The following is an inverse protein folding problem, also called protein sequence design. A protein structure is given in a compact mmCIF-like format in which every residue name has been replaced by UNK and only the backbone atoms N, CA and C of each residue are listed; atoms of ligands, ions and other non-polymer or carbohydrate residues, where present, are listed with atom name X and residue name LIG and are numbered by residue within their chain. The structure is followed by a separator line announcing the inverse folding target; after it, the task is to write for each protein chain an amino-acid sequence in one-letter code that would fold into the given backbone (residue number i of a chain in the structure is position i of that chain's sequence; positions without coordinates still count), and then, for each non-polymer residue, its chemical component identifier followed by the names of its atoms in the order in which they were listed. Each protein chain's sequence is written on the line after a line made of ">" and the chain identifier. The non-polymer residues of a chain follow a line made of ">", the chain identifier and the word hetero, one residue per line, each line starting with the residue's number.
data_IF_666290421580
#
_entry.id   IF_666290421580
#
_cell.length_a   1.000
_cell.length_b   1.000
_cell.length_c   1.000
_cell.angle_alpha   90.00
_cell.angle_beta   90.00
_cell.angle_gamma   90.00
#
_symmetry.space_group_name_H-M   'P 1'
#
loop_
_entity.id
_entity.type
_entity.pdbx_description
1 polymer ?
#
# COMPACT_ATOMS: atom_id res chain seq x y z
N UNK A 1 -4.20 -16.57 -29.33
CA UNK A 1 -3.82 -16.95 -28.44
C UNK A 1 -2.98 -17.29 -27.72
N UNK A 2 -2.26 -15.90 -27.08
CA UNK A 2 -1.29 -16.01 -26.48
C UNK A 2 -2.09 -15.77 -25.03
N UNK A 3 -3.22 -14.34 -25.41
CA UNK A 3 -3.72 -14.18 -24.15
C UNK A 3 -4.78 -15.23 -23.26
N UNK A 4 -5.05 -16.37 -24.64
CA UNK A 4 -6.12 -17.51 -24.09
C UNK A 4 -5.39 -18.25 -23.51
N UNK A 5 -3.83 -18.59 -23.77
CA UNK A 5 -2.99 -19.19 -23.12
C UNK A 5 -3.00 -19.13 -21.47
N UNK A 6 -2.38 -17.67 -21.50
CA UNK A 6 -1.81 -16.75 -20.27
C UNK A 6 -3.07 -17.19 -19.29
N UNK A 7 -4.22 -17.09 -19.72
CA UNK A 7 -5.93 -16.54 -19.10
C UNK A 7 -6.06 -18.37 -18.17
N UNK A 8 -5.68 -19.28 -19.15
CA UNK A 8 -5.81 -20.43 -18.53
C UNK A 8 -5.18 -20.93 -17.19
N UNK A 9 -4.32 -20.48 -17.71
CA UNK A 9 -2.86 -20.78 -16.71
C UNK A 9 -2.85 -20.05 -15.58
N UNK A 10 -3.25 -18.91 -15.34
CA UNK A 10 -3.73 -17.83 -14.55
C UNK A 10 -4.84 -18.04 -13.43
N UNK A 11 -5.90 -18.73 -13.99
CA UNK A 11 -7.20 -18.75 -13.04
C UNK A 11 -6.93 -19.28 -11.78
N UNK A 12 -6.00 -20.42 -11.63
CA UNK A 12 -6.02 -20.90 -10.20
C UNK A 12 -5.08 -19.75 -9.44
N UNK A 13 -3.99 -19.42 -10.29
CA UNK A 13 -3.19 -18.61 -9.39
C UNK A 13 -3.94 -17.44 -8.86
N UNK A 14 -5.01 -16.60 -9.51
CA UNK A 14 -6.05 -15.42 -9.54
C UNK A 14 -7.31 -16.07 -8.44
N UNK A 15 -7.75 -17.15 -8.39
CA UNK A 15 -8.71 -18.04 -7.48
C UNK A 15 -7.85 -17.57 -5.93
N UNK A 16 -7.17 -18.45 -5.71
CA UNK A 16 -5.77 -18.74 -4.72
C UNK A 16 -5.68 -17.11 -4.17
N UNK A 17 -4.92 -16.40 -4.92
CA UNK A 17 -4.54 -14.71 -4.72
C UNK A 17 -5.93 -14.28 -3.67
N UNK A 18 -6.96 -14.37 -4.65
CA UNK A 18 -8.19 -14.23 -4.02
C UNK A 18 -8.75 -14.75 -3.03
N UNK A 19 -8.59 -15.71 -2.50
CA UNK A 19 -8.75 -16.42 -1.78
C UNK A 19 -8.19 -16.27 -0.37
N UNK A 20 -7.09 -15.68 -0.28
CA UNK A 20 -5.54 -15.28 0.63
C UNK A 20 -6.38 -13.73 0.94
N UNK A 21 -6.76 -12.98 -0.21
CA UNK A 21 -7.34 -11.61 0.69
C UNK A 21 -8.09 -11.73 0.97
N UNK A 22 -9.30 -12.08 0.70
CA UNK A 22 -10.38 -12.51 1.65
C UNK A 22 -10.34 -12.52 2.72
N UNK A 23 -9.73 -14.09 2.69
CA UNK A 23 -8.92 -14.80 4.30
C UNK A 23 -8.69 -13.50 5.23
N UNK A 24 -7.27 -13.36 4.61
CA UNK A 24 -6.85 -11.67 5.69
C UNK A 24 -7.73 -10.91 5.79
N UNK A 25 -8.39 -10.01 4.88
CA UNK A 25 -9.63 -9.27 5.52
C UNK A 25 -10.59 -9.73 6.51
N UNK A 26 -11.16 -10.56 6.42
CA UNK A 26 -12.47 -11.54 7.61
C UNK A 26 -11.31 -11.85 8.57
N UNK A 27 -10.04 -12.04 8.71
CA UNK A 27 -9.27 -12.06 9.88
C UNK A 27 -9.23 -10.73 10.39
N UNK A 28 -8.59 -9.96 9.82
CA UNK A 28 -8.22 -8.72 10.10
C UNK A 28 -9.44 -7.84 11.02
N UNK A 29 -10.64 -8.23 10.43
CA UNK A 29 -11.90 -7.72 10.80
C UNK A 29 -12.84 -8.37 12.36
N UNK A 30 -11.94 -9.55 12.33
CA UNK A 30 -12.55 -10.61 13.20
C UNK A 30 -11.34 -10.38 14.22
N UNK A 31 -10.14 -10.02 14.37
CA UNK A 31 -9.21 -10.27 15.20
C UNK A 31 -9.61 -8.35 15.99
N UNK A 32 -10.02 -7.60 15.31
CA UNK A 32 -10.31 -6.19 15.90
C UNK A 32 -11.38 -6.11 16.90
N UNK A 33 -11.91 -6.75 16.61
CA UNK A 33 -13.77 -6.80 16.38
C UNK A 33 -14.31 -5.38 16.34
N UNK A 34 -14.09 -4.94 15.32
CA UNK A 34 -14.49 -3.68 14.46
C UNK A 34 -16.15 -3.83 14.65
N UNK A 35 -16.32 -5.11 14.30
CA UNK A 35 -18.10 -4.83 14.00
C UNK A 35 -18.55 -4.46 15.14
N UNK A 36 -18.01 -5.02 16.29
CA UNK A 36 -19.23 -4.45 17.50
C UNK A 36 -18.72 -3.32 17.80
N UNK A 37 -17.93 -2.61 17.49
CA UNK A 37 -17.41 -1.09 17.84
C UNK A 37 -17.56 -0.46 16.90
N UNK A 38 -17.70 -0.53 15.78
CA UNK A 38 -18.86 0.17 15.09
C UNK A 38 -20.61 0.09 15.21
N UNK A 39 -20.80 -0.84 15.80
CA UNK A 39 -22.44 -1.11 16.44
C UNK A 39 -22.19 0.19 17.20
N UNK A 40 -22.18 0.18 17.99
CA UNK A 40 -21.70 1.51 19.26
C UNK A 40 -21.43 2.29 18.94
N UNK A 41 -20.69 2.64 17.96
CA UNK A 41 -20.52 4.03 17.39
C UNK A 41 -21.45 4.68 16.31
N UNK A 42 -22.47 4.09 15.36
CA UNK A 42 -23.17 4.50 15.42
C UNK A 42 -24.38 4.74 16.11
N UNK A 43 -24.87 3.57 16.93
CA UNK A 43 -25.69 4.27 18.08
C UNK A 43 -25.35 5.31 18.83
N UNK A 44 -24.62 5.29 19.28
CA UNK A 44 -24.17 6.95 19.87
C UNK A 44 -24.25 8.10 18.83
N UNK A 45 -23.79 8.26 17.67
CA UNK A 45 -23.89 8.94 16.59
C UNK A 45 -25.78 8.89 16.25
N UNK A 46 -25.98 8.15 16.12
CA UNK A 46 -27.95 8.33 15.54
C UNK A 46 -28.30 8.87 17.30
N UNK A 47 -28.26 8.82 18.29
CA UNK A 47 -28.64 8.60 19.71
C UNK A 47 -28.34 10.40 19.96
N UNK A 48 -27.14 10.82 19.59
CA UNK A 48 -26.73 12.19 19.33
C UNK A 48 -27.85 13.00 18.64
N UNK A 49 -27.98 12.31 17.28
CA UNK A 49 -28.54 13.48 15.96
C UNK A 49 -29.65 13.69 16.41
N UNK A 50 -30.46 12.65 17.23
CA UNK A 50 -32.04 12.18 17.48
C UNK A 50 -31.89 13.25 18.65
N UNK A 51 -31.32 13.58 19.76
CA UNK A 51 -31.29 14.38 20.97
C UNK A 51 -30.78 15.70 20.63
N UNK A 52 -29.80 16.00 19.40
CA UNK A 52 -29.59 17.85 19.60
C UNK A 52 -30.67 18.51 18.71
N UNK A 53 -31.89 17.86 17.81
CA UNK A 53 -32.95 18.22 17.62
C UNK A 53 -33.85 18.67 18.76
N UNK A 54 -33.67 18.25 19.88
CA UNK A 54 -34.68 18.28 20.63
C UNK A 54 -33.89 19.14 22.41
N UNK A 55 -33.00 19.42 22.17
CA UNK A 55 -31.80 20.03 23.46
C UNK A 55 -30.90 20.83 22.92
N UNK A 56 -30.96 22.30 22.99
CA UNK A 56 -29.46 23.25 22.72
C UNK A 56 -28.70 22.31 24.13
N UNK A 57 -27.26 22.06 23.70
CA UNK A 57 -26.77 21.89 24.68
C UNK A 57 -25.67 20.79 24.65
N UNK A 58 -26.02 19.41 24.48
CA UNK A 58 -25.65 18.56 24.29
C UNK A 58 -24.41 18.13 23.36
N UNK A 59 -23.23 17.83 24.70
CA UNK A 59 -22.37 17.29 23.34
C UNK A 59 -22.03 15.89 23.65
N UNK A 60 -21.01 15.26 22.02
CA UNK A 60 -21.07 13.97 22.28
C UNK A 60 -20.12 13.28 23.38
N UNK A 61 -19.26 14.22 24.21
CA UNK A 61 -18.51 13.86 25.46
C UNK A 61 -19.80 13.31 26.83
N UNK A 62 -20.80 14.04 26.57
CA UNK A 62 -22.30 13.86 28.11
C UNK A 62 -23.02 12.52 27.77
N UNK A 63 -23.25 12.32 26.11
CA UNK A 63 -23.84 11.24 25.66
C UNK A 63 -23.01 9.69 25.60
N UNK A 64 -21.79 10.23 25.32
CA UNK A 64 -20.80 9.32 25.85
C UNK A 64 -20.68 8.85 27.36
N UNK A 65 -20.71 9.79 28.02
CA UNK A 65 -20.79 9.63 29.52
C UNK A 65 -21.39 8.49 30.25
N UNK A 66 -23.09 8.60 29.22
CA UNK A 66 -23.92 7.97 29.68
C UNK A 66 -24.13 6.30 29.33
N UNK A 67 -22.86 6.30 27.97
CA UNK A 67 -22.79 4.69 27.64
C UNK A 67 -21.68 4.02 28.38
N UNK A 68 -20.79 4.40 28.61
CA UNK A 68 -19.92 4.00 30.26
C UNK A 68 -20.27 3.48 31.50
N UNK A 69 -22.05 3.67 31.98
CA UNK A 69 -22.93 3.09 32.76
C UNK A 69 -23.08 1.65 32.49
N UNK A 70 -22.75 1.27 30.44
CA UNK A 70 -23.48 -0.48 30.01
C UNK A 70 -22.81 -1.46 30.55
N UNK A 71 -23.51 -2.38 30.89
CA UNK A 71 -22.15 -4.00 30.93
C UNK A 71 -21.27 -4.00 31.07
N UNK A 72 -20.43 -4.60 31.86
CA UNK A 72 -18.84 -5.34 32.10
C UNK A 72 -18.45 -5.86 30.83
N UNK A 73 -19.16 -6.76 30.27
CA UNK A 73 -18.60 -7.65 28.95
C UNK A 73 -18.13 -6.71 27.77
N UNK A 74 -19.01 -5.53 27.86
CA UNK A 74 -19.19 -4.72 26.25
C UNK A 74 -18.24 -3.59 26.24
N UNK A 75 -18.12 -2.83 27.06
CA UNK A 75 -17.20 -2.05 28.11
C UNK A 75 -16.47 -1.21 27.30
N UNK A 76 -15.45 -2.24 26.55
CA UNK A 76 -13.92 -2.22 25.84
C UNK A 76 -14.70 -1.69 24.41
N UNK A 77 -15.42 -1.92 24.01
CA UNK A 77 -15.89 -1.76 22.61
C UNK A 77 -16.82 -0.30 22.82
N UNK A 78 -17.55 0.11 23.86
CA UNK A 78 -18.13 1.27 23.70
C UNK A 78 -16.92 1.96 24.09
N UNK A 79 -15.88 2.01 25.31
CA UNK A 79 -15.06 3.15 24.84
C UNK A 79 -14.49 3.60 23.94
N UNK A 80 -14.10 2.49 22.88
CA UNK A 80 -13.05 2.47 21.73
C UNK A 80 -14.38 3.36 20.78
N UNK A 81 -15.87 2.85 20.56
CA UNK A 81 -16.20 4.09 19.61
C UNK A 81 -16.83 5.17 20.39
N UNK A 82 -16.88 5.14 21.84
CA UNK A 82 -16.61 6.47 22.43
C UNK A 82 -15.79 7.85 22.14
N UNK A 83 -14.35 7.08 21.93
CA UNK A 83 -13.36 7.41 21.40
C UNK A 83 -13.22 8.03 20.33
N UNK A 84 -13.77 7.09 19.08
CA UNK A 84 -13.94 7.73 17.74
C UNK A 84 -14.84 8.75 17.62
N UNK A 85 -16.23 8.74 18.40
CA UNK A 85 -17.18 9.44 18.19
C UNK A 85 -16.93 11.28 18.72
N UNK A 86 -15.99 11.12 19.87
CA UNK A 86 -15.49 12.02 20.19
C UNK A 86 -14.22 12.93 19.38
N UNK A 87 -13.07 11.74 19.15
CA UNK A 87 -12.19 12.31 17.57
C UNK A 87 -13.14 13.10 16.05
N UNK A 88 -14.12 12.23 16.13
CA UNK A 88 -14.81 12.68 14.96
C UNK A 88 -15.78 14.07 15.52
N UNK A 89 -16.28 14.51 16.47
CA UNK A 89 -16.65 15.89 17.33
C UNK A 89 -15.89 16.95 16.95
N UNK A 90 -14.59 17.04 17.64
CA UNK A 90 -13.26 17.40 17.46
C UNK A 90 -12.85 17.68 16.31
N UNK A 91 -12.93 16.99 14.84
CA UNK A 91 -11.85 16.92 13.68
C UNK A 91 -13.28 17.55 12.98
N UNK A 92 -14.93 17.82 12.93
CA UNK A 92 -16.00 18.48 12.50
C UNK A 92 -15.66 19.95 12.71
N UNK A 93 -15.28 20.66 14.66
CA UNK A 93 -15.59 21.53 14.61
C UNK A 93 -14.03 21.91 14.29
N UNK A 94 -13.16 21.55 14.24
CA UNK A 94 -11.89 22.29 13.55
C UNK A 94 -11.80 22.73 12.22
N UNK A 95 -11.91 21.86 11.59
CA UNK A 95 -12.39 21.56 10.18
C UNK A 95 -13.41 23.23 9.79
N UNK A 96 -14.71 23.05 10.20
CA UNK A 96 -15.89 24.02 9.54
C UNK A 96 -14.88 25.37 10.51
N UNK A 97 -14.66 25.98 12.00
CA UNK A 97 -14.15 27.03 12.07
C UNK A 97 -12.95 27.41 11.02
N UNK A 98 -12.25 26.41 10.55
CA UNK A 98 -11.59 27.24 9.58
C UNK A 98 -12.00 27.93 7.99
N UNK A 99 -13.13 27.43 7.97
CA UNK A 99 -13.59 27.88 6.71
C UNK A 99 -14.55 28.85 7.42
N UNK A 100 -15.02 29.28 8.58
CA UNK A 100 -15.86 30.41 9.08
C UNK A 100 -15.33 31.66 9.16
N UNK A 101 -15.76 32.66 8.32
CA UNK A 101 -15.02 34.52 8.56
C UNK A 101 -14.47 35.11 9.85
N UNK A 102 -14.65 34.03 11.17
CA UNK A 102 -14.48 34.49 12.18
C UNK A 102 -12.16 34.30 11.71
N UNK A 103 -11.98 33.43 11.32
CA UNK A 103 -10.77 32.33 11.00
C UNK A 103 -9.68 33.28 10.32
N UNK A 104 -9.45 35.10 9.87
CA UNK A 104 -8.72 35.69 9.44
C UNK A 104 -7.59 35.39 10.29
N UNK A 105 -7.84 35.63 11.82
CA UNK A 105 -6.88 35.32 12.82
C UNK A 105 -6.23 34.16 13.23
N UNK A 106 -6.85 32.88 12.74
CA UNK A 106 -6.46 31.49 13.28
C UNK A 106 -5.82 30.64 12.04
N UNK A 107 -5.95 31.38 10.87
CA UNK A 107 -5.60 30.65 9.31
C UNK A 107 -4.08 31.10 9.29
N UNK A 108 -3.53 32.40 9.98
CA UNK A 108 -2.03 32.80 10.18
C UNK A 108 -1.71 32.88 11.42
N UNK A 109 -2.09 32.28 12.90
CA UNK A 109 -1.25 32.14 13.98
C UNK A 109 -0.43 30.60 13.83
N UNK A 110 -0.79 29.89 13.47
CA UNK A 110 0.10 29.16 14.18
C UNK A 110 0.99 28.38 13.14
N UNK A 111 1.21 29.26 11.63
CA UNK A 111 1.65 29.28 10.55
C UNK A 111 2.69 30.03 10.71
N UNK A 112 2.35 30.97 11.04
CA UNK A 112 3.16 32.64 10.91
C UNK A 112 4.16 32.33 12.35
N UNK A 113 3.34 31.82 13.12
CA UNK A 113 4.46 31.16 14.29
C UNK A 113 5.55 30.70 14.09
N UNK A 114 5.24 29.53 12.92
CA UNK A 114 6.64 28.93 12.89
C UNK A 114 7.46 29.46 11.70
N UNK A 115 6.46 30.10 10.65
CA UNK A 115 7.58 31.26 10.07
C UNK A 115 8.63 32.13 10.66
N UNK A 116 7.78 32.77 11.77
CA UNK A 116 8.66 33.87 12.99
C UNK A 116 9.59 33.33 13.63
N UNK A 117 9.71 31.87 13.67
CA UNK A 117 10.01 31.54 14.69
C UNK A 117 11.91 31.20 14.37
N UNK A 118 12.43 32.17 15.11
CA UNK A 118 13.77 31.75 14.95
C UNK A 118 14.67 30.51 15.39
N UNK A 119 13.74 29.76 15.71
CA UNK A 119 14.48 27.86 16.23
C UNK A 119 14.61 27.44 14.89
N UNK A 120 14.30 28.02 13.52
CA UNK A 120 14.58 27.29 12.32
C UNK A 120 15.18 28.14 11.19
N UNK A 121 16.10 28.90 11.67
CA UNK A 121 17.11 29.50 11.42
C UNK A 121 17.45 29.21 9.20
N UNK A 122 16.95 30.46 8.86
CA UNK A 122 17.25 30.41 7.54
C UNK A 122 15.53 30.42 7.23
N UNK A 123 14.89 31.16 6.51
CA UNK A 123 13.74 31.15 5.22
C UNK A 123 13.66 29.50 4.45
N UNK A 124 14.94 28.94 4.01
CA UNK A 124 15.28 28.29 3.59
C UNK A 124 14.69 26.54 3.90
N UNK A 125 14.67 26.85 5.66
CA UNK A 125 14.62 25.58 6.01
C UNK A 125 13.29 24.72 5.78
N UNK A 126 13.32 23.55 5.91
CA UNK A 126 12.47 22.46 5.35
C UNK A 126 10.70 22.72 6.01
N UNK A 127 11.01 23.11 7.32
CA UNK A 127 9.93 23.65 8.46
C UNK A 127 9.67 24.47 7.70
N UNK A 128 9.94 25.82 7.31
CA UNK A 128 9.23 26.93 7.32
C UNK A 128 8.35 26.80 6.04
N UNK A 129 9.38 26.25 4.58
CA UNK A 129 9.13 26.06 3.44
C UNK A 129 7.60 24.73 3.67
N UNK A 130 7.53 23.89 4.60
CA UNK A 130 6.28 23.08 4.37
C UNK A 130 5.21 24.05 5.42
N UNK A 131 5.33 24.86 6.47
CA UNK A 131 4.38 25.80 6.80
C UNK A 131 3.62 26.19 5.56
N UNK A 132 4.77 26.98 5.10
CA UNK A 132 3.98 27.74 3.39
C UNK A 132 3.47 27.03 2.71
N UNK A 133 3.75 25.79 2.22
CA UNK A 133 3.20 24.86 1.59
C UNK A 133 1.82 24.34 1.98
N UNK A 134 2.03 24.14 2.59
CA UNK A 134 0.37 23.57 3.59
C UNK A 134 -0.10 24.66 3.48
N UNK A 135 -0.31 25.98 3.98
CA UNK A 135 -0.81 26.96 4.08
C UNK A 135 -1.44 27.60 2.48
N UNK A 136 -0.39 27.11 1.78
CA UNK A 136 -0.87 27.62 0.06
C UNK A 136 -1.95 26.31 -0.88
N UNK A 137 -1.68 25.17 0.04
CA UNK A 137 -2.52 24.45 -0.91
C UNK A 137 -3.83 24.10 0.26
N UNK A 138 -3.71 24.73 1.56
CA UNK A 138 -4.94 24.80 2.32
C UNK A 138 -5.79 26.11 1.70
N UNK A 139 -5.02 27.23 1.50
CA UNK A 139 -6.06 27.99 0.60
C UNK A 139 -7.03 27.56 -0.98
N UNK A 140 -6.03 26.48 -1.47
CA UNK A 140 -6.89 25.58 -2.66
C UNK A 140 -7.84 24.73 -2.32
N UNK A 141 -7.87 24.53 -1.60
CA UNK A 141 -8.86 23.56 -1.26
C UNK A 141 -10.39 23.60 -1.32
N UNK A 142 -11.14 23.11 -1.79
CA UNK A 142 -12.61 23.21 -2.09
C UNK A 142 -13.04 23.07 -0.74
N UNK A 143 -14.27 23.79 -0.58
CA UNK A 143 -15.06 23.52 0.77
C UNK A 143 -16.15 22.64 0.57
N UNK A 144 -15.66 21.55 1.28
CA UNK A 144 -16.72 20.51 1.48
C UNK A 144 -17.32 20.39 2.55
N UNK A 145 -18.44 19.58 2.78
CA UNK A 145 -19.79 19.06 3.50
C UNK A 145 -18.86 18.33 4.50
N UNK A 146 -18.44 18.78 5.74
CA UNK A 146 -18.31 17.73 6.41
C UNK A 146 -18.93 18.05 7.68
N UNK A 147 -19.72 17.02 7.93
CA UNK A 147 -20.78 16.85 8.88
C UNK A 147 -20.66 16.12 10.23
N UNK A 148 -20.91 15.95 11.34
CA UNK A 148 -20.81 15.85 12.30
C UNK A 148 -22.15 14.87 12.15
N UNK A 149 -22.22 13.59 11.73
CA UNK A 149 -23.16 12.42 11.11
C UNK A 149 -22.90 11.50 11.48
N UNK A 150 -24.46 10.40 11.07
CA UNK A 150 -23.77 8.80 10.88
C UNK A 150 -23.24 8.66 9.57
N UNK A 151 -22.57 9.54 8.77
CA UNK A 151 -21.53 9.27 7.36
C UNK A 151 -20.00 8.61 7.94
N UNK A 152 -20.15 7.33 7.73
CA UNK A 152 -18.44 6.35 7.71
C UNK A 152 -17.84 6.29 6.56
N UNK A 153 -16.47 6.59 6.70
CA UNK A 153 -15.67 6.77 5.53
C UNK A 153 -14.44 5.82 5.92
N UNK A 154 -14.71 4.28 7.27
CA UNK A 154 -13.64 3.87 7.53
C UNK A 154 -13.70 2.77 6.76
N UNK A 155 -14.15 2.27 5.88
CA UNK A 155 -14.38 1.19 5.16
C UNK A 155 -13.10 1.57 3.71
N UNK A 156 -13.01 3.04 2.88
CA UNK A 156 -11.99 3.22 2.37
C UNK A 156 -10.91 3.81 2.55
N UNK A 157 -10.99 4.19 4.36
CA UNK A 157 -9.72 4.40 5.18
C UNK A 157 -9.11 2.76 5.47
N UNK A 158 -9.90 1.84 5.68
CA UNK A 158 -9.26 0.51 5.90
C UNK A 158 -8.58 -0.11 4.25
N UNK A 159 -9.21 -0.16 3.43
CA UNK A 159 -9.04 -0.63 1.71
C UNK A 159 -7.09 0.52 1.97
N UNK A 160 -7.52 1.52 1.81
CA UNK A 160 -6.47 2.30 1.56
C UNK A 160 -4.81 2.26 2.13
N UNK A 161 -5.01 1.79 3.29
CA UNK A 161 -4.46 1.15 4.59
C UNK A 161 -3.90 0.24 4.69
N UNK A 162 -4.58 -0.88 4.00
CA UNK A 162 -4.08 -2.51 3.82
C UNK A 162 -3.08 -2.43 2.76
N UNK A 163 -1.72 -2.60 3.90
CA UNK A 163 -0.61 -3.28 2.88
C UNK A 163 -0.35 -4.51 2.61
N UNK A 164 -1.24 -5.79 3.15
CA UNK A 164 -1.01 -6.82 2.75
C UNK A 164 -1.67 -7.16 1.12
N UNK A 165 -2.72 -6.41 0.82
CA UNK A 165 -3.20 -6.42 -0.62
C UNK A 165 -2.47 -6.28 -1.80
N UNK A 166 -1.82 -5.20 -1.87
CA UNK A 166 -0.81 -5.17 -2.52
C UNK A 166 0.44 -5.93 -2.61
N UNK A 167 0.88 -6.87 -1.96
CA UNK A 167 1.98 -7.04 -1.47
C UNK A 167 1.43 -8.76 -2.52
N UNK A 168 0.20 -9.29 -1.93
CA UNK A 168 -0.02 -10.52 -2.60
C UNK A 168 -0.36 -10.44 -3.76
N UNK A 169 -0.76 -9.10 -4.62
CA UNK A 169 -0.76 -8.62 -6.15
C UNK A 169 0.33 -9.00 -6.83
N UNK A 170 1.31 -8.01 -5.96
CA UNK A 170 2.47 -8.37 -6.53
C UNK A 170 2.87 -9.79 -6.61
N UNK A 171 2.77 -10.85 -5.67
CA UNK A 171 3.19 -11.80 -6.03
C UNK A 171 2.42 -13.23 -7.18
N UNK A 172 1.16 -12.19 -7.42
CA UNK A 172 0.43 -12.92 -7.81
C UNK A 172 0.45 -12.60 -9.59
N UNK A 173 1.25 -11.03 -9.59
CA UNK A 173 1.38 -10.75 -11.31
C UNK A 173 2.95 -11.33 -11.43
N UNK A 174 3.66 -11.69 -10.22
CA UNK A 174 4.94 -12.35 -10.39
C UNK A 174 4.60 -13.89 -11.51
N UNK A 175 3.80 -14.43 -10.55
CA UNK A 175 3.84 -15.50 -11.41
C UNK A 175 3.02 -15.86 -12.67
N UNK A 176 1.90 -14.51 -12.64
CA UNK A 176 1.36 -14.84 -14.02
C UNK A 176 2.68 -14.36 -15.21
N UNK A 177 3.62 -13.23 -15.06
CA UNK A 177 4.65 -12.89 -16.04
C UNK A 177 5.60 -14.24 -15.98
N UNK A 178 5.77 -15.26 -15.25
CA UNK A 178 7.05 -16.05 -15.36
C UNK A 178 5.66 -17.20 -16.62
N UNK A 179 4.90 -16.95 -16.42
CA UNK A 179 4.27 -17.85 -16.94
C UNK A 179 4.80 -17.45 -18.92
N UNK A 180 4.78 -16.46 -18.96
CA UNK A 180 5.79 -15.98 -20.16
C UNK A 180 6.90 -16.70 -20.83
N UNK A 181 7.85 -16.86 -20.11
CA UNK A 181 8.90 -17.47 -19.86
C UNK A 181 8.56 -18.79 -20.09
N UNK A 182 8.05 -20.15 -20.00
CA UNK A 182 7.79 -21.52 -20.51
C UNK A 182 8.33 -21.41 -21.77
N UNK A 183 7.78 -20.33 -22.72
CA UNK A 183 8.74 -21.04 -24.27
C UNK A 183 9.98 -21.23 -24.09
N UNK A 184 10.67 -20.37 -23.21
CA UNK A 184 12.06 -20.52 -23.21
C UNK A 184 12.62 -22.23 -22.17
N UNK A 185 11.68 -22.44 -21.16
CA UNK A 185 11.59 -23.78 -20.67
C UNK A 185 11.16 -25.18 -21.29
N UNK A 186 10.51 -24.97 -22.33
CA UNK A 186 9.91 -25.93 -23.34
C UNK A 186 10.51 -26.15 -24.43
N UNK A 187 11.86 -25.33 -24.61
CA UNK A 187 12.95 -25.82 -25.82
C UNK A 187 12.88 -24.51 -26.90
N UNK A 188 11.04 -24.11 -27.06
CA UNK A 188 10.86 -23.89 -28.54
C UNK A 188 10.85 -22.04 -28.67
N UNK A 189 11.88 -21.56 -27.68
CA UNK A 189 12.12 -19.97 -27.54
C UNK A 189 12.39 -19.88 -29.06
N UNK A 190 13.32 -20.57 -29.56
CA UNK A 190 14.31 -20.05 -31.15
C UNK A 190 13.55 -20.15 -32.05
N UNK A 191 12.42 -21.32 -32.02
CA UNK A 191 11.06 -21.32 -33.04
C UNK A 191 9.94 -20.08 -33.11
N UNK A 192 10.07 -19.68 -31.83
CA UNK A 192 8.63 -18.66 -32.23
C UNK A 192 9.46 -17.12 -32.39
N UNK A 193 11.10 -16.91 -31.89
CA UNK A 193 11.56 -15.69 -32.45
C UNK A 193 11.49 -15.72 -33.66
N UNK A 194 12.32 -17.08 -34.25
CA UNK A 194 12.49 -16.71 -35.88
C UNK A 194 10.97 -16.83 -36.63
N UNK A 195 10.01 -16.65 -35.80
CA UNK A 195 8.45 -16.31 -36.66
C UNK A 195 8.61 -15.23 -36.65
N UNK A 196 7.57 -14.83 -38.15
CA UNK A 196 7.49 -13.26 -38.70
C UNK A 196 7.12 -12.12 -37.69
N UNK A 197 6.65 -12.88 -36.67
CA UNK A 197 6.30 -11.68 -35.16
C UNK A 197 6.79 -11.94 -34.12
N UNK A 198 7.64 -12.75 -33.77
CA UNK A 198 7.92 -13.28 -32.77
C UNK A 198 9.25 -12.23 -31.57
N UNK A 199 9.98 -11.47 -32.39
CA UNK A 199 10.92 -10.62 -31.65
C UNK A 199 10.61 -9.34 -31.26
N UNK A 200 9.43 -8.52 -32.02
CA UNK A 200 9.26 -6.91 -31.48
C UNK A 200 7.36 -7.51 -31.47
N UNK A 201 7.13 -7.60 -31.94
CA UNK A 201 5.25 -8.31 -32.08
C UNK A 201 5.05 -8.52 -30.77
N UNK A 202 5.46 -9.70 -30.06
CA UNK A 202 5.42 -10.67 -29.09
C UNK A 202 5.68 -9.97 -27.38
N UNK A 203 6.47 -9.00 -27.56
CA UNK A 203 6.76 -8.47 -26.08
C UNK A 203 5.56 -7.47 -26.30
N UNK A 204 5.55 -6.50 -27.43
CA UNK A 204 4.26 -5.42 -26.85
C UNK A 204 3.26 -6.44 -27.00
N UNK A 205 2.36 -7.37 -27.66
CA UNK A 205 1.24 -7.56 -26.77
C UNK A 205 1.76 -8.47 -25.66
N UNK A 206 2.46 -9.06 -25.47
CA UNK A 206 2.66 -9.01 -23.67
C UNK A 206 2.35 -8.10 -22.83
N UNK A 207 3.32 -6.82 -22.72
CA UNK A 207 3.14 -5.73 -22.25
C UNK A 207 1.93 -5.34 -22.40
N UNK A 208 0.43 -5.57 -23.45
CA UNK A 208 -0.68 -5.21 -23.86
C UNK A 208 -1.19 -6.01 -22.49
N UNK A 209 -0.72 -7.93 -22.68
CA UNK A 209 -1.76 -8.26 -21.75
C UNK A 209 -1.04 -7.52 -20.11
N UNK A 210 -0.21 -7.47 -19.87
CA UNK A 210 -0.35 -6.95 -18.59
C UNK A 210 -0.79 -5.82 -18.09
N UNK A 211 -1.19 -4.88 -19.12
CA UNK A 211 -1.80 -4.09 -18.87
C UNK A 211 -3.48 -4.29 -18.42
N UNK A 212 -3.75 -5.09 -19.67
CA UNK A 212 -5.31 -5.64 -19.42
C UNK A 212 -5.21 -6.07 -18.47
N UNK A 213 -4.73 -7.17 -18.22
CA UNK A 213 -4.87 -7.59 -16.89
C UNK A 213 -4.57 -6.78 -15.52
N UNK A 214 -3.60 -6.13 -15.52
CA UNK A 214 -3.88 -5.13 -14.54
C UNK A 214 -5.29 -4.22 -14.05
N UNK A 215 -5.66 -3.60 -14.93
CA UNK A 215 -6.64 -2.99 -15.22
C UNK A 215 -8.22 -4.11 -14.66
N UNK A 216 -8.17 -5.23 -15.10
CA UNK A 216 -9.69 -5.92 -14.82
C UNK A 216 -9.29 -6.66 -12.96
N UNK A 217 -7.77 -6.86 -12.73
CA UNK A 217 -7.55 -7.49 -11.47
C UNK A 217 -7.65 -6.37 -10.76
N UNK A 218 -7.36 -5.23 -10.95
CA UNK A 218 -7.28 -4.26 -10.04
C UNK A 218 -8.66 -3.91 -9.80
N UNK A 219 -9.93 -3.82 -10.40
CA UNK A 219 -11.34 -3.82 -10.35
C UNK A 219 -11.48 -5.08 -9.60
N UNK A 220 -11.23 -6.16 -9.74
CA UNK A 220 -11.91 -7.50 -8.98
C UNK A 220 -11.53 -7.09 -7.67
N UNK A 221 -10.20 -6.97 -7.20
CA UNK A 221 -9.32 -7.34 -6.10
C UNK A 221 -10.17 -6.12 -5.27
N UNK A 222 -10.02 -4.53 -5.47
CA UNK A 222 -10.53 -3.64 -4.70
C UNK A 222 -12.07 -3.94 -4.74
N UNK A 223 -12.56 -3.90 -5.43
CA UNK A 223 -14.07 -4.19 -4.69
C UNK A 223 -14.27 -4.99 -4.14
N UNK A 224 -13.73 -6.14 -4.56
CA UNK A 224 -14.34 -7.07 -3.36
C UNK A 224 -13.94 -6.69 -1.66
N UNK A 225 -12.62 -6.48 -1.71
CA UNK A 225 -11.79 -5.94 -0.74
C UNK A 225 -12.81 -4.82 -0.48
N UNK A 226 -13.17 -3.97 -0.71
CA UNK A 226 -14.13 -2.49 -0.46
C UNK A 226 -15.33 -3.00 -0.04
N UNK A 227 -16.15 -4.17 -0.67
CA UNK A 227 -16.95 -4.46 -0.57
C UNK A 227 -17.59 -5.70 0.94
N UNK A 228 -16.69 -6.32 1.43
CA UNK A 228 -16.04 -6.28 2.58
C UNK A 228 -16.18 -5.47 3.90
N UNK A 229 -14.78 -4.89 3.40
CA UNK A 229 -15.24 -3.47 4.72
C UNK A 229 -16.60 -2.59 4.76
N UNK A 230 -17.14 -2.10 3.40
CA UNK A 230 -18.68 -1.64 3.37
C UNK A 230 -19.39 -2.16 4.30
N UNK A 231 -19.49 -3.58 3.92
CA UNK A 231 -20.70 -4.10 4.62
C UNK A 231 -20.41 -4.57 6.58
N UNK A 232 -18.98 -4.24 7.17
CA UNK A 232 -18.39 -4.38 7.90
C UNK A 232 -18.55 -2.57 8.81
N UNK A 233 -17.90 -1.41 8.24
CA UNK A 233 -18.01 -0.52 8.52
C UNK A 233 -19.66 0.18 8.35
N UNK A 234 -19.97 0.10 7.26
CA UNK A 234 -21.63 0.77 6.92
C UNK A 234 -21.25 2.02 6.13
N UNK A 235 -20.72 2.01 4.94
CA UNK A 235 -20.91 3.35 4.35
C UNK A 235 -21.71 4.08 3.56
N UNK A 236 -21.37 5.47 3.94
CA UNK A 236 -22.12 6.55 2.74
C UNK A 236 -21.28 6.35 2.16
N UNK A 237 -21.09 6.08 0.94
CA UNK A 237 -20.81 6.65 -0.43
C UNK A 237 -20.96 7.64 -1.25
N UNK A 238 -21.71 8.29 -0.51
CA UNK A 238 -22.08 9.78 -0.96
C UNK A 238 -21.69 10.95 -0.71
N UNK A 239 -21.40 10.70 1.02
CA UNK A 239 -21.09 11.50 1.61
C UNK A 239 -19.35 12.03 1.41
N UNK A 240 -18.94 13.40 1.51
CA UNK A 240 -17.89 13.85 0.67
C UNK A 240 -16.27 13.18 1.93
N UNK A 241 -15.34 12.97 0.79
CA UNK A 241 -14.21 11.91 1.37
C UNK A 241 -13.74 12.70 2.89
N UNK A 242 -13.46 13.70 2.84
CA UNK A 242 -13.08 15.36 4.11
C UNK A 242 -14.16 14.79 5.14
N UNK A 243 -15.02 14.03 5.41
CA UNK A 243 -15.50 13.56 6.72
C UNK A 243 -14.45 12.62 7.20
N UNK A 244 -13.62 11.63 6.00
CA UNK A 244 -12.09 11.21 6.91
C UNK A 244 -11.40 12.78 7.35
N UNK A 245 -10.43 12.65 8.44
CA UNK A 245 -9.47 13.16 8.50
C UNK A 245 -8.67 12.46 7.91
N UNK A 246 -8.00 11.90 7.17
CA UNK A 246 -6.92 11.13 6.51
C UNK A 246 -6.74 11.99 5.11
N UNK A 247 -8.27 12.70 4.60
CA UNK A 247 -8.32 13.52 3.55
C UNK A 247 -8.67 15.23 3.52
N UNK A 248 -8.54 15.35 5.07
CA UNK A 248 -8.53 16.47 4.92
C UNK A 248 -8.06 17.92 4.35
N UNK A 249 -7.25 17.10 3.47
CA UNK A 249 -6.21 17.65 2.60
C UNK A 249 -6.21 17.84 1.45
N UNK A 250 -7.46 16.53 0.81
CA UNK A 250 -7.88 16.27 -0.32
C UNK A 250 -8.45 17.22 -1.53
N UNK A 251 -7.54 18.01 -2.36
CA UNK A 251 -8.01 18.75 -2.90
C UNK A 251 -9.76 19.14 -3.13
N UNK A 252 -10.55 18.15 -3.82
CA UNK A 252 -11.52 18.45 -4.46
C UNK A 252 -12.77 17.86 -3.22
N UNK A 253 -13.84 18.45 -3.45
CA UNK A 253 -14.86 17.88 -2.91
C UNK A 253 -15.40 16.75 -3.55
N UNK A 254 -14.86 15.68 -3.15
CA UNK A 254 -15.95 14.64 -3.93
C UNK A 254 -16.14 13.27 -3.17
N UNK A 255 -17.21 12.67 -4.10
CA UNK A 255 -17.73 11.22 -2.81
C UNK A 255 -16.86 10.30 -2.32
N UNK A 256 -16.96 10.00 -1.01
CA UNK A 256 -16.62 8.23 -1.01
C UNK A 256 -16.32 7.28 -2.18
N UNK A 257 -17.72 7.59 -3.10
CA UNK A 257 -17.93 6.42 -4.05
C UNK A 257 -16.43 6.53 -5.34
N UNK A 258 -16.43 8.31 -5.42
CA UNK A 258 -15.77 8.46 -6.59
C UNK A 258 -14.61 9.02 -6.40
N UNK A 259 -14.07 8.75 -5.01
CA UNK A 259 -12.34 8.65 -4.71
C UNK A 259 -12.41 6.72 -4.68
N UNK A 260 -13.12 6.10 -4.06
CA UNK A 260 -12.83 4.77 -4.62
C UNK A 260 -12.73 4.60 -6.22
N UNK A 261 -13.05 4.91 -7.32
CA UNK A 261 -12.99 4.57 -8.83
C UNK A 261 -11.94 5.39 -8.57
N UNK A 262 -11.04 6.29 -8.79
CA UNK A 262 -9.97 7.39 -8.53
C UNK A 262 -8.82 5.93 -7.99
N UNK A 263 -9.11 5.75 -6.81
CA UNK A 263 -8.46 4.56 -6.28
C UNK A 263 -8.15 3.48 -6.68
N UNK A 264 -8.78 2.77 -7.79
CA UNK A 264 -8.66 1.60 -8.56
C UNK A 264 -8.45 1.56 -9.70
N UNK A 265 -8.24 2.99 -10.35
CA UNK A 265 -7.51 3.63 -11.59
C UNK A 265 -5.70 3.71 -11.58
N UNK A 266 -5.64 4.86 -10.13
CA UNK A 266 -4.34 4.62 -9.49
C UNK A 266 -4.24 3.56 -9.42
N UNK A 267 -5.00 2.28 -8.61
CA UNK A 267 -3.81 1.17 -8.20
C UNK A 267 -3.78 0.28 -9.88
N UNK A 268 -4.29 0.42 -10.61
CA UNK A 268 -4.30 -0.60 -11.90
C UNK A 268 -3.28 0.32 -12.70
N UNK A 269 -2.29 1.46 -12.55
CA UNK A 269 -1.35 2.50 -13.29
C UNK A 269 -0.49 1.93 -12.11
N UNK A 270 -0.13 1.88 -10.76
CA UNK A 270 0.67 1.43 -10.30
C UNK A 270 1.29 0.41 -10.09
N UNK A 271 0.35 -0.79 -10.35
CA UNK A 271 0.22 -2.05 -10.12
C UNK A 271 1.09 -2.41 -11.66
N UNK A 272 0.47 -1.91 -12.90
CA UNK A 272 1.18 -1.72 -14.07
C UNK A 272 2.41 -1.75 -14.21
N UNK A 273 2.95 -0.54 -13.51
CA UNK A 273 4.50 0.13 -13.63
C UNK A 273 4.93 -1.17 -12.96
N UNK A 274 4.48 -1.54 -11.36
CA UNK A 274 5.07 -2.84 -10.65
C UNK A 274 5.36 -4.23 -11.92
N UNK A 275 4.95 -4.36 -12.32
CA UNK A 275 4.20 -5.56 -13.72
C UNK A 275 5.28 -5.27 -14.55
N UNK A 276 5.36 -3.88 -14.77
CA UNK A 276 6.35 -4.06 -16.06
C UNK A 276 7.60 -4.10 -16.22
N UNK A 277 8.01 -3.81 -14.54
CA UNK A 277 9.65 -4.20 -14.13
C UNK A 277 9.89 -5.18 -13.72
N UNK A 278 8.67 -6.16 -13.19
CA UNK A 278 9.00 -7.70 -13.00
C UNK A 278 8.92 -7.94 -14.41
N UNK A 279 8.63 -8.15 -15.15
CA UNK A 279 8.57 -8.41 -16.40
C UNK A 279 10.03 -8.21 -17.46
N UNK A 280 10.25 -6.60 -17.16
CA UNK A 280 11.61 -5.68 -17.73
C UNK A 280 12.96 -7.33 -16.89
N UNK A 281 12.69 -7.02 -15.18
CA UNK A 281 13.93 -7.76 -14.77
C UNK A 281 14.10 -9.09 -15.35
N UNK A 282 13.23 -9.92 -15.66
CA UNK A 282 13.07 -11.02 -16.17
C UNK A 282 13.52 -11.35 -17.95
N UNK A 283 13.50 -10.39 -18.50
CA UNK A 283 13.87 -10.22 -19.89
C UNK A 283 15.20 -10.03 -19.86
N UNK A 284 15.88 -9.13 -18.83
CA UNK A 284 17.18 -8.91 -18.81
C UNK A 284 18.41 -10.20 -18.02
N UNK A 285 17.45 -10.89 -17.85
CA UNK A 285 18.53 -11.94 -17.03
C UNK A 285 17.66 -13.52 -18.32
N UNK A 286 18.48 -14.13 -18.55
CA UNK A 286 18.15 -15.47 -19.43
C UNK A 286 17.58 -16.76 -18.15
N UNK A 287 17.91 -16.83 -17.37
CA UNK A 287 17.34 -17.48 -16.26
C UNK A 287 16.29 -16.93 -15.56
N UNK A 288 14.91 -17.21 -15.24
CA UNK A 288 14.25 -16.35 -15.08
C UNK A 288 14.16 -16.86 -13.05
N UNK A 289 14.48 -18.08 -12.58
CA UNK A 289 14.70 -18.40 -11.27
C UNK A 289 15.91 -16.96 -10.85
N UNK A 290 16.76 -16.96 -11.37
CA UNK A 290 18.25 -15.78 -11.45
C UNK A 290 17.20 -14.15 -11.18
N UNK A 291 16.71 -14.15 -11.75
CA UNK A 291 15.81 -12.87 -12.21
C UNK A 291 15.26 -12.57 -10.86
N UNK A 292 14.30 -13.37 -10.59
CA UNK A 292 13.22 -13.50 -9.65
C UNK A 292 14.04 -13.42 -8.49
N UNK A 293 14.68 -14.36 -8.01
CA UNK A 293 15.85 -14.13 -6.98
C UNK A 293 16.68 -13.24 -6.79
N UNK A 294 16.83 -11.67 -7.93
CA UNK A 294 17.48 -10.68 -7.81
C UNK A 294 16.45 -9.83 -7.79
N UNK A 295 15.16 -9.56 -8.08
CA UNK A 295 14.03 -8.79 -7.92
C UNK A 295 13.35 -9.19 -6.49
N UNK A 296 13.33 -9.89 -5.93
CA UNK A 296 13.31 -10.18 -4.44
C UNK A 296 14.25 -9.65 -3.38
N UNK A 297 15.40 -9.58 -3.68
CA UNK A 297 16.85 -9.25 -3.22
C UNK A 297 16.71 -7.78 -3.12
N UNK A 298 16.52 -7.03 -4.15
CA UNK A 298 15.97 -5.49 -4.92
C UNK A 298 14.63 -4.69 -3.76
N UNK A 299 13.89 -5.50 -3.69
CA UNK A 299 12.40 -5.34 -3.43
C UNK A 299 12.87 -5.47 -1.78
N UNK A 300 13.69 -6.20 -1.16
CA UNK A 300 13.71 -6.12 0.39
C UNK A 300 14.73 -5.03 0.65
N UNK A 301 15.49 -4.68 -0.27
CA UNK A 301 16.50 -3.65 0.09
C UNK A 301 15.50 -2.24 -0.07
N UNK A 302 14.86 -2.26 -1.05
CA UNK A 302 13.96 -0.84 -1.31
C UNK A 302 12.96 -1.00 -0.03
N UNK A 303 12.54 -2.05 0.41
CA UNK A 303 11.09 -2.10 1.72
C UNK A 303 12.25 -1.80 3.05
N UNK A 304 13.21 -1.95 2.66
CA UNK A 304 13.97 -1.67 4.24
C UNK A 304 14.25 0.18 4.29
N UNK A 305 14.78 0.51 2.91
CA UNK A 305 15.00 1.91 2.79
C UNK A 305 13.49 2.90 3.14
N UNK A 306 12.39 2.15 2.48
CA UNK A 306 11.09 2.89 3.23
C UNK A 306 10.71 2.63 4.40
N UNK A 307 10.72 1.64 4.52
CA UNK A 307 10.54 1.56 6.48
C UNK A 307 11.20 2.40 7.47
N UNK A 308 12.56 1.85 7.32
CA UNK A 308 13.75 2.20 8.14
C UNK A 308 13.99 3.87 8.43
N UNK A 309 13.95 4.23 6.93
CA UNK A 309 14.79 5.76 6.82
C UNK A 309 13.59 6.78 8.24
N UNK A 310 14.12 7.51 8.62
CA UNK A 310 13.38 8.57 8.91
C UNK A 310 12.73 10.03 8.52
N UNK A 311 11.72 10.56 8.59
CA UNK A 311 11.52 11.58 7.67
C UNK A 311 12.28 12.91 7.54
N UNK A 312 12.95 12.72 8.69
CA UNK A 312 13.87 14.47 9.03
C UNK A 312 15.48 13.73 8.35
N UNK A 313 15.58 12.07 8.17
CA UNK A 313 16.98 11.75 8.07
C UNK A 313 17.45 12.55 6.74
N UNK A 314 18.84 12.92 6.38
CA UNK A 314 19.42 13.79 5.69
C UNK A 314 19.66 12.06 4.17
N UNK A 315 18.96 11.53 4.14
CA UNK A 315 19.02 9.94 3.05
C UNK A 315 17.30 10.16 3.08
N UNK A 316 16.50 11.00 3.35
CA UNK A 316 14.76 10.85 3.25
C UNK A 316 14.48 10.93 1.89
N UNK A 317 15.44 11.44 0.86
CA UNK A 317 14.96 11.35 -0.28
C UNK A 317 14.94 9.69 -1.23
N UNK A 318 15.70 8.84 -0.38
CA UNK A 318 15.57 7.10 -0.36
C UNK A 318 14.39 6.45 -0.01
N UNK A 319 13.80 7.28 0.85
CA UNK A 319 12.36 7.01 1.49
C UNK A 319 10.92 7.27 0.09
N UNK A 320 11.57 7.87 0.04
CA UNK A 320 10.05 8.62 -1.17
C UNK A 320 10.19 8.89 -2.94
N UNK A 321 11.76 8.65 -2.55
CA UNK A 321 12.02 8.39 -4.35
C UNK A 321 12.12 6.19 -4.00
N UNK A 322 11.21 5.81 -4.00
CA UNK A 322 11.14 4.65 -3.63
C UNK A 322 9.81 3.75 -4.19
N UNK A 323 9.82 2.35 -5.13
CA UNK A 323 9.17 1.74 -5.54
C UNK A 323 7.87 1.07 -4.83
N UNK A 324 8.50 0.88 -3.21
CA UNK A 324 7.45 1.19 -2.41
C UNK A 324 6.35 1.68 -2.14
N UNK A 325 6.51 3.10 -2.69
CA UNK A 325 5.63 4.37 -2.78
C UNK A 325 4.47 3.73 -3.66
N UNK A 326 5.05 3.45 -4.87
CA UNK A 326 4.17 2.93 -6.04
C UNK A 326 3.26 1.51 -5.18
N UNK A 327 3.93 0.67 -4.86
CA UNK A 327 3.31 -0.80 -4.24
C UNK A 327 2.12 -0.22 -3.19
N UNK A 328 2.10 0.63 -2.79
CA UNK A 328 1.02 0.96 -1.52
C UNK A 328 0.85 2.46 -2.09
N UNK A 329 -0.06 2.50 -2.73
CA UNK A 329 -0.96 3.57 -3.49
C UNK A 329 -1.49 4.33 -2.31
N UNK A 330 -2.27 3.55 -1.79
CA UNK A 330 -3.35 4.67 -0.80
C UNK A 330 -2.27 5.44 -0.05
N UNK A 331 -1.48 5.47 0.80
CA UNK A 331 -0.66 6.68 1.18
C UNK A 331 0.10 7.50 0.53
N UNK A 332 0.64 6.95 -0.63
CA UNK A 332 1.49 7.45 -1.87
C UNK A 332 0.92 8.78 -2.32
N UNK A 333 -0.43 8.39 -3.19
CA UNK A 333 -1.01 8.85 -4.46
C UNK A 333 -1.76 10.07 -3.87
N UNK A 334 -2.65 9.48 -2.65
CA UNK A 334 -4.24 10.23 -2.49
C UNK A 334 -3.89 11.04 -1.02
N UNK A 335 -2.92 10.25 -0.19
CA UNK A 335 -2.65 11.36 1.46
C UNK A 335 -1.95 12.25 1.28
N UNK A 336 -2.17 13.65 1.63
CA UNK A 336 -1.74 14.46 1.62
C UNK A 336 -0.38 14.58 2.49
N UNK A 337 0.79 13.79 2.02
CA UNK A 337 2.04 14.54 2.90
C UNK A 337 3.62 15.07 2.14
N UNK A 338 4.11 15.92 2.61
CA UNK A 338 5.38 17.11 1.77
C UNK A 338 6.34 16.23 2.46
N UNK A 339 6.83 16.56 1.57
CA UNK A 339 8.83 15.66 1.75
C UNK A 339 9.95 16.37 1.23
N UNK A 340 10.89 16.67 1.64
CA UNK A 340 11.92 17.31 1.20
C UNK A 340 13.05 18.14 2.29
N UNK A 341 13.43 18.65 2.12
CA UNK A 341 14.50 19.12 2.75
C UNK A 341 15.38 20.97 2.63
N UNK A 342 15.79 21.23 3.10
CA UNK A 342 16.20 22.63 2.89
C UNK A 342 16.29 23.65 1.54
N UNK A 343 15.72 24.73 1.44
CA UNK A 343 15.75 24.85 -0.35
C UNK A 343 15.13 23.90 -1.24
N UNK A 344 13.96 22.89 -0.82
CA UNK A 344 13.43 21.77 -1.53
C UNK A 344 11.86 21.50 -0.91
N UNK A 345 11.05 21.54 -1.54
CA UNK A 345 9.80 20.93 -0.83
C UNK A 345 9.03 20.16 -2.11
N UNK A 346 8.69 19.54 -1.88
CA UNK A 346 7.57 18.40 -3.10
C UNK A 346 6.21 17.73 -2.10
N UNK A 347 5.27 17.16 -2.80
CA UNK A 347 4.40 15.87 -2.28
C UNK A 347 5.00 14.77 -2.53
N UNK A 348 4.70 14.07 -1.45
CA UNK A 348 4.86 12.68 -1.96
C UNK A 348 4.02 11.74 -3.17
N UNK A 349 3.04 12.45 -3.85
CA UNK A 349 2.00 12.25 -4.65
C UNK A 349 2.71 12.44 -6.11
N UNK A 350 3.23 13.87 -6.06
CA UNK A 350 3.26 14.06 -7.48
C UNK A 350 5.04 13.26 -7.55
N UNK A 351 6.00 13.22 -6.81
CA UNK A 351 6.91 12.54 -6.76
C UNK A 351 6.84 10.96 -7.30
N UNK A 352 5.53 10.53 -6.28
CA UNK A 352 5.36 8.91 -6.43
C UNK A 352 4.82 8.69 -8.38
N UNK A 353 4.24 10.10 -8.65
CA UNK A 353 3.53 10.16 -10.17
C UNK A 353 4.91 10.04 -11.59
N UNK A 354 5.74 10.77 -10.77
CA UNK A 354 7.01 11.14 -11.52
C UNK A 354 7.44 9.94 -11.38
N UNK A 355 7.57 8.83 -10.55
CA UNK A 355 8.24 7.65 -10.33
C UNK A 355 7.46 6.79 -11.21
N UNK A 356 6.18 7.27 -11.18
CA UNK A 356 5.34 5.93 -12.44
C UNK A 356 5.03 5.91 -13.60
N UNK A 357 5.39 7.18 -14.20
CA UNK A 357 5.46 7.92 -15.31
C UNK A 357 6.76 7.21 -16.20
N UNK A 358 8.14 7.54 -15.30
CA UNK A 358 9.74 7.22 -15.84
C UNK A 358 9.63 5.18 -15.44
N UNK A 359 9.04 4.85 -14.61
CA UNK A 359 8.67 3.18 -14.78
C UNK A 359 8.00 2.57 -15.84
N UNK A 360 6.31 3.04 -16.15
CA UNK A 360 5.70 2.94 -16.98
C UNK A 360 6.76 3.28 -18.32
N UNK A 361 7.54 4.20 -18.96
CA UNK A 361 7.98 4.19 -19.63
C UNK A 361 8.94 3.64 -20.11
N UNK A 362 9.78 3.57 -18.92
CA UNK A 362 11.29 2.24 -19.07
C UNK A 362 10.68 1.17 -19.60
N UNK A 363 9.05 0.75 -18.44
CA UNK A 363 9.14 -0.60 -18.62
C UNK A 363 8.48 -0.98 -20.25
N UNK A 364 7.45 -0.30 -20.59
CA UNK A 364 7.01 -0.25 -21.84
C UNK A 364 8.34 -0.51 -23.13
N UNK A 365 9.35 0.32 -23.15
CA UNK A 365 10.30 0.68 -24.04
C UNK A 365 11.22 -0.60 -23.78
N UNK A 366 11.97 -0.73 -22.61
CA UNK A 366 12.91 -1.63 -22.17
C UNK A 366 12.58 -3.11 -22.48
N UNK A 367 11.32 -3.13 -22.11
CA UNK A 367 10.78 -4.67 -22.19
C UNK A 367 11.12 -4.92 -23.56
N UNK A 368 10.63 -4.22 -24.74
CA UNK A 368 10.30 -4.69 -25.99
C UNK A 368 11.99 -4.76 -26.76
N UNK A 369 13.12 -3.61 -26.28
CA UNK A 369 14.04 -3.59 -26.68
C UNK A 369 14.78 -4.83 -25.69
N UNK A 370 14.93 -5.27 -24.25
CA UNK A 370 15.34 -6.26 -23.91
C UNK A 370 15.05 -7.16 -24.61
N UNK A 371 13.52 -7.84 -24.83
CA UNK A 371 13.28 -8.95 -25.63
C UNK A 371 13.90 -9.08 -26.87
N UNK A 372 14.06 -7.83 -27.60
CA UNK A 372 14.55 -7.87 -28.91
C UNK A 372 15.74 -7.96 -29.32
N UNK A 373 16.44 -7.92 -28.53
CA UNK A 373 18.25 -7.39 -28.15
C UNK A 373 18.72 -8.54 -27.44
N UNK A 374 17.97 -9.87 -26.88
CA UNK A 374 18.70 -11.28 -26.45
C UNK A 374 19.07 -12.03 -27.65
N UNK A 375 19.94 -12.30 -27.19
CA UNK A 375 20.97 -13.45 -28.13
C UNK A 375 19.92 -14.50 -28.11
N UNK A 376 20.17 -15.25 -29.50
CA UNK A 376 19.18 -16.67 -29.81
C UNK A 376 20.36 -17.50 -29.35
N UNK A 377 21.53 -17.93 -29.18
CA UNK A 377 22.25 -19.05 -28.35
C UNK A 377 22.63 -18.36 -27.00
N UNK A 378 22.74 -19.54 -26.52
CA UNK A 378 22.70 -19.42 -25.31
C UNK A 378 24.12 -18.87 -24.35
N UNK A 379 24.26 -17.37 -24.47
CA UNK A 379 25.62 -16.78 -23.91
C UNK A 379 24.87 -16.44 -23.01
N UNK A 380 25.72 -16.25 -21.49
CA UNK A 380 25.57 -15.98 -19.94
C UNK A 380 25.24 -14.61 -20.38
N UNK A 381 24.53 -14.04 -19.41
CA UNK A 381 24.64 -12.45 -19.05
C UNK A 381 25.50 -12.27 -18.02
N UNK A 382 26.06 -10.93 -18.04
CA UNK A 382 27.32 -10.57 -17.15
C UNK A 382 26.68 -10.89 -15.22
N UNK A 383 25.27 -11.08 -15.27
CA UNK A 383 24.96 -11.08 -13.66
C UNK A 383 24.49 -12.70 -14.09
N UNK A 384 24.50 -13.70 -14.92
CA UNK A 384 24.76 -15.09 -14.46
C UNK A 384 25.88 -15.45 -14.67
N UNK A 385 26.99 -14.57 -15.18
CA UNK A 385 28.50 -15.34 -15.04
C UNK A 385 28.85 -14.82 -14.04
N UNK A 386 28.42 -13.57 -13.28
CA UNK A 386 28.57 -13.41 -11.86
C UNK A 386 27.78 -14.73 -10.97
N UNK A 387 26.60 -14.68 -10.97
CA UNK A 387 25.92 -15.50 -10.60
C UNK A 387 27.16 -17.05 -10.46
N UNK A 388 27.12 -17.33 -11.74
CA UNK A 388 27.96 -19.10 -11.01
C UNK A 388 29.08 -18.53 -10.83
N UNK A 389 29.90 -17.36 -10.53
CA UNK A 389 31.29 -17.34 -10.11
C UNK A 389 30.82 -17.45 -8.42
N UNK A 390 29.41 -16.72 -7.83
CA UNK A 390 28.92 -17.04 -6.34
C UNK A 390 28.81 -19.04 -6.54
N UNK A 391 28.11 -18.85 -7.15
CA UNK A 391 27.62 -20.92 -6.58
C UNK A 391 29.09 -21.77 -7.08
N UNK A 392 29.74 -21.02 -7.42
CA UNK A 392 31.36 -21.61 -7.33
C UNK A 392 31.92 -21.39 -6.38
N UNK A 393 31.92 -20.32 -5.94
CA UNK A 393 32.55 -19.79 -4.37
C UNK A 393 31.74 -20.47 -3.36
N UNK A 394 30.50 -20.12 -3.57
CA UNK A 394 29.39 -21.42 -2.58
C UNK A 394 30.21 -22.83 -2.86
N UNK A 395 30.26 -23.24 -3.74
CA UNK A 395 30.50 -25.22 -3.80
C UNK A 395 31.76 -25.30 -3.05
N UNK A 396 33.09 -24.51 -3.52
CA UNK A 396 34.31 -24.39 -2.62
C UNK A 396 34.13 -24.47 -1.14
N UNK A 397 33.60 -23.53 -0.59
CA UNK A 397 33.20 -23.38 0.38
C UNK A 397 32.36 -24.99 1.12
N UNK A 398 31.54 -25.40 0.51
CA UNK A 398 30.57 -26.28 0.69
C UNK A 398 31.06 -28.20 0.29
N UNK A 399 32.53 -27.64 -0.32
CA UNK A 399 33.17 -28.68 -0.42
C UNK A 399 34.22 -29.14 0.78
N UNK A 400 34.42 -27.59 1.04
CA UNK A 400 35.39 -27.90 2.74
C UNK A 400 34.49 -28.48 3.84
N UNK A 401 33.37 -28.55 4.14
CA UNK A 401 32.47 -29.18 5.50
C UNK A 401 32.32 -30.58 5.56
N UNK A 402 32.26 -30.69 7.02
CA UNK A 402 32.34 -32.34 7.04
C UNK A 402 30.79 -32.61 7.67
N UNK A 403 30.42 -34.04 7.35
CA UNK A 403 29.27 -34.32 6.95
C UNK A 403 27.99 -33.79 7.85
N UNK A 404 28.25 -33.43 9.15
CA UNK A 404 26.98 -32.67 9.69
C UNK A 404 26.85 -31.20 9.37
N UNK A 405 28.09 -30.28 8.78
CA UNK A 405 28.03 -29.41 8.43
C UNK A 405 27.01 -29.53 7.26
N UNK A 406 27.45 -30.26 6.34
CA UNK A 406 26.76 -30.91 4.70
C UNK A 406 25.07 -31.02 5.04
N UNK A 407 25.13 -31.74 6.27
CA UNK A 407 23.10 -32.19 6.61
C UNK A 407 22.74 -30.91 6.91
N UNK A 408 23.01 -29.76 8.12
CA UNK A 408 22.52 -28.55 8.07
C UNK A 408 22.46 -27.84 7.09
N UNK A 409 23.37 -27.80 6.25
CA UNK A 409 23.65 -26.77 4.54
C UNK A 409 22.45 -27.29 4.34
N UNK A 410 22.51 -28.77 3.74
CA UNK A 410 21.44 -29.55 3.09
C UNK A 410 19.82 -29.23 3.42
N UNK A 411 19.26 -29.29 5.06
CA UNK A 411 18.22 -28.76 5.63
C UNK A 411 17.79 -27.28 5.50
N UNK A 412 18.65 -26.79 5.95
CA UNK A 412 18.65 -25.11 6.29
C UNK A 412 18.54 -24.34 4.89
N UNK A 413 19.91 -25.14 3.72
CA UNK A 413 18.98 -23.59 2.61
C UNK A 413 19.03 -24.43 1.66
N UNK A 414 19.61 -25.59 1.16
CA UNK A 414 19.06 -26.59 -0.18
C UNK A 414 16.74 -26.67 0.07
N UNK A 415 17.01 -27.17 1.26
CA UNK A 415 15.38 -27.30 1.29
C UNK A 415 14.68 -26.58 1.47
N UNK A 416 15.24 -25.33 2.40
CA UNK A 416 14.74 -23.86 2.47
C UNK A 416 14.16 -23.90 3.89
N UNK A 417 14.51 -24.77 4.89
CA UNK A 417 14.12 -24.75 5.76
C UNK A 417 14.16 -23.26 6.76
N UNK A 418 15.42 -22.56 6.84
CA UNK A 418 15.43 -21.62 7.15
C UNK A 418 14.29 -20.50 6.89
N UNK A 419 13.83 -20.85 5.86
CA UNK A 419 12.04 -19.93 5.78
C UNK A 419 11.36 -20.38 6.99
N UNK A 420 10.84 -21.79 6.89
CA UNK A 420 10.08 -21.86 7.95
C UNK A 420 10.59 -21.62 9.61
N UNK A 421 12.07 -21.63 9.93
CA UNK A 421 12.15 -21.09 11.23
C UNK A 421 12.05 -19.87 11.17
N UNK A 422 12.43 -18.31 10.20
CA UNK A 422 12.08 -17.41 10.04
C UNK A 422 10.61 -16.95 10.55
N UNK A 423 9.69 -17.95 9.51
CA UNK A 423 8.32 -17.78 9.56
C UNK A 423 7.94 -17.93 10.76
N UNK A 424 8.17 -19.57 11.57
CA UNK A 424 8.10 -19.48 12.62
C UNK A 424 8.37 -18.50 13.75
N UNK A 425 9.63 -18.01 13.97
CA UNK A 425 9.66 -16.49 15.07
C UNK A 425 9.24 -15.57 14.24
N UNK A 426 8.57 -15.62 13.37
CA UNK A 426 7.65 -14.23 12.97
C UNK A 426 6.49 -14.01 13.25
N UNK A 427 6.10 -15.55 13.43
CA UNK A 427 4.83 -15.62 14.09
C UNK A 427 5.16 -16.12 15.40
N UNK A 428 5.91 -16.31 16.06
CA UNK A 428 6.33 -15.75 17.77
C UNK A 428 6.30 -15.41 18.31
N UNK A 429 6.38 -13.80 17.52
CA UNK A 429 7.14 -12.56 17.56
C UNK A 429 5.92 -11.64 17.16
N UNK A 430 4.69 -12.31 16.81
CA UNK A 430 3.65 -11.47 15.92
C UNK A 430 2.65 -11.99 17.14
N UNK A 431 2.61 -13.16 17.71
CA UNK A 431 2.11 -13.82 18.28
C UNK A 431 1.97 -12.39 20.09
N UNK A 432 0.28 -11.87 20.26
CA UNK A 432 0.39 -11.02 21.13
C UNK A 432 -0.01 -12.45 22.17
N UNK A 433 1.34 -12.63 23.70
CA UNK A 433 0.63 -13.40 24.25
C UNK A 433 -0.15 -12.92 25.26
N UNK A 434 -1.04 -13.18 25.08
CA UNK A 434 -2.82 -12.84 26.27
C UNK A 434 -1.98 -13.19 27.43
N UNK A 435 -1.57 -12.05 28.20
CA UNK A 435 -1.01 -13.01 29.95
C UNK A 435 -2.61 -13.22 30.69
N UNK A 436 -2.25 -14.74 30.36
CA UNK A 436 -4.02 -14.73 31.23
C UNK A 436 -4.33 -14.17 32.40
N UNK A 437 -5.04 -13.95 32.52
CA UNK A 437 -6.29 -13.07 33.57
C UNK A 437 -5.74 -13.66 34.76
N UNK A 438 -4.66 -13.62 36.08
CA UNK A 438 -4.92 -14.03 37.26
C UNK A 438 -5.63 -14.25 37.99
N UNK A 439 -6.96 -15.44 38.10
CA UNK A 439 -7.82 -15.05 38.83
C UNK A 439 -7.22 -15.31 40.51
N UNK A 440 -6.44 -14.51 40.85
CA UNK A 440 -5.62 -14.41 42.53
C UNK A 440 -5.28 -13.21 42.95
N UNK A 441 -6.99 -12.70 43.20
CA UNK A 441 -6.53 -11.56 44.93
C UNK A 441 -8.10 -11.49 45.11
N UNK A 442 -8.16 -12.27 46.32
CA UNK A 442 -8.92 -12.55 47.78
C UNK A 442 -8.56 -11.00 48.24
#
# INVERSE_FOLDING_TARGET
>A
MELIRIIKKSILCIICALAAVISICIYQVNSSNDAVTYRYYRQIINDYDKIKEDRVGLTASKLTAAYDTYKEEDSEYINKAAELVENKEKYVKSYNSYYDNSADNIKSKNYSRIADSTLFGDTDSYYILNANKQLKDKEKLEKADVAFNNTNTAAIEQLLNNRAIPLIYVIMMTVIIIHFTEESDNGVYVLVRTSRRGRIFLPVIRCFIIIVFNIILSCLFNSITYGIYAKIYVVDGTCCIQNSKMFSMFPYAVSVNQIFVIYVLVYACAMTAISLLIYLMINLVNNYKIAVTLLIAVLLCEYMLYGRIQYNSTFNSLKYINVFNIIFPGGSYLMYENWGRDGFITDVSTTTWILTAVLLAAGLTGNVIAYSLKYTIRQKSVIEAAAVKISQSNQKLVSGMPLYGMEIYKTMIVQKGIVFILAGIYLFTSAKIMKGIDYGSN
#
